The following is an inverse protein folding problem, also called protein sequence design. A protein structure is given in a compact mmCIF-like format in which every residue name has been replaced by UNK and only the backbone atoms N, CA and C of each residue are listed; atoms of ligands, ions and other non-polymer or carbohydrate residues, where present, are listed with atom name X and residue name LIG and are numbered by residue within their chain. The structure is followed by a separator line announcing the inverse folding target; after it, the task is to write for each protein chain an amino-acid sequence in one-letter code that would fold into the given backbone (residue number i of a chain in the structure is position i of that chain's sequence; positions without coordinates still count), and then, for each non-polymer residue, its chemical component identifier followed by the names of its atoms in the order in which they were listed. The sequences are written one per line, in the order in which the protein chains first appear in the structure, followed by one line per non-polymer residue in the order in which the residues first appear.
data_IF_328592582040
#
_entry.id   IF_328592582040
#
_cell.length_a   1.000
_cell.length_b   1.000
_cell.length_c   1.000
_cell.angle_alpha   90.00
_cell.angle_beta   90.00
_cell.angle_gamma   90.00
#
_symmetry.space_group_name_H-M   'P 1'
#
loop_
_entity.id
_entity.type
_entity.pdbx_description
1 polymer ?
#
# COMPACT_ATOMS: atom_id res chain seq x y z
N UNK A 1 6.36 17.97 12.28
CA UNK A 1 6.22 16.73 11.22
C UNK A 1 5.03 17.06 10.42
N UNK A 2 5.06 17.70 8.96
CA UNK A 2 3.54 17.38 8.54
C UNK A 2 3.83 17.25 6.66
N UNK A 3 2.44 16.80 6.55
CA UNK A 3 1.53 16.45 5.22
C UNK A 3 3.31 16.97 4.00
N UNK A 4 3.88 15.82 3.45
CA UNK A 4 4.62 15.99 2.55
C UNK A 4 3.59 16.58 1.06
N UNK A 5 4.17 17.29 0.24
CA UNK A 5 3.62 17.70 -1.35
C UNK A 5 4.06 16.25 -1.97
N UNK A 6 3.56 15.91 -2.76
CA UNK A 6 4.18 14.61 -3.65
C UNK A 6 4.00 15.20 -4.89
N UNK A 7 5.89 14.94 -5.14
CA UNK A 7 5.92 15.48 -6.39
C UNK A 7 5.07 15.56 -7.49
N UNK A 8 5.09 15.93 -8.66
CA UNK A 8 4.67 15.50 -9.87
C UNK A 8 4.84 14.06 -10.44
N UNK A 9 5.73 13.70 -10.23
CA UNK A 9 6.55 12.36 -10.50
C UNK A 9 5.44 11.08 -10.17
N UNK A 10 5.77 11.50 -8.66
CA UNK A 10 4.75 10.65 -7.41
C UNK A 10 3.16 10.67 -8.04
N UNK A 11 2.63 11.67 -7.83
CA UNK A 11 1.35 11.73 -8.46
C UNK A 11 0.50 10.94 -9.72
N UNK A 12 1.87 11.31 -10.73
CA UNK A 12 1.90 10.57 -11.93
C UNK A 12 2.15 9.03 -11.40
N UNK A 13 2.61 8.69 -10.96
CA UNK A 13 3.05 7.12 -10.63
C UNK A 13 1.49 6.70 -9.75
N UNK A 14 0.95 7.12 -9.19
CA UNK A 14 -0.22 7.17 -8.00
C UNK A 14 -1.06 6.75 -9.24
N UNK A 15 -1.13 7.88 -9.76
CA UNK A 15 -2.50 7.83 -10.78
C UNK A 15 -2.63 6.89 -11.81
N UNK A 16 -1.35 6.60 -12.34
CA UNK A 16 -1.02 5.49 -13.31
C UNK A 16 -1.28 3.79 -12.74
N UNK A 17 -1.33 3.68 -11.43
CA UNK A 17 -1.80 3.05 -10.37
C UNK A 17 -3.05 2.85 -9.90
N UNK A 18 -3.74 3.85 -9.97
CA UNK A 18 -5.48 3.73 -10.12
C UNK A 18 -5.98 3.64 -10.96
N UNK A 19 -5.47 4.08 -12.31
CA UNK A 19 -6.23 3.68 -13.36
C UNK A 19 -6.02 2.62 -13.89
N UNK A 20 -5.45 1.57 -13.41
CA UNK A 20 -5.02 0.17 -13.12
C UNK A 20 -6.05 -0.78 -12.26
N UNK A 21 -6.52 0.06 -11.66
CA UNK A 21 -7.06 -1.03 -10.53
C UNK A 21 -6.65 -0.86 -9.05
N UNK A 22 -5.66 -0.22 -9.01
CA UNK A 22 -4.99 -0.15 -7.57
C UNK A 22 -5.91 0.32 -6.64
N UNK A 23 -5.72 0.22 -5.38
CA UNK A 23 -6.59 1.25 -4.06
C UNK A 23 -5.46 1.06 -3.13
N UNK A 24 -4.07 1.28 -3.05
CA UNK A 24 -3.15 1.50 -1.90
C UNK A 24 -3.49 2.75 -1.64
N UNK A 25 -3.62 3.80 -0.33
CA UNK A 25 -3.10 4.93 -0.12
C UNK A 25 -2.29 4.96 0.52
N UNK A 26 -1.42 6.60 -0.09
CA UNK A 26 -0.30 6.64 0.61
C UNK A 26 0.14 7.76 0.81
N UNK A 27 0.50 8.28 2.38
CA UNK A 27 0.60 9.53 2.28
C UNK A 27 2.24 9.59 3.10
N UNK A 28 3.15 10.61 2.40
CA UNK A 28 4.07 11.10 2.40
C UNK A 28 4.39 12.38 3.54
N UNK A 29 5.17 12.16 4.53
CA UNK A 29 5.58 13.26 5.66
C UNK A 29 7.01 13.94 5.49
N UNK A 30 7.19 14.99 5.35
CA UNK A 30 8.48 15.68 5.98
C UNK A 30 8.74 15.89 7.22
N UNK A 31 9.68 15.56 7.89
CA UNK A 31 10.58 15.67 9.30
C UNK A 31 11.24 16.82 9.33
N UNK A 32 10.58 17.83 10.41
CA UNK A 32 11.30 19.48 10.12
C UNK A 32 12.94 19.20 10.54
N UNK A 33 13.03 18.32 11.70
CA UNK A 33 13.94 18.07 12.40
C UNK A 33 14.80 17.21 12.30
N UNK A 34 15.70 16.60 12.18
CA UNK A 34 16.72 15.32 12.16
C UNK A 34 16.52 14.26 12.52
N UNK A 35 16.49 13.16 12.33
CA UNK A 35 15.70 11.57 12.07
C UNK A 35 14.97 11.05 13.02
N UNK A 36 13.75 11.24 13.67
CA UNK A 36 13.82 10.58 14.65
C UNK A 36 12.60 8.82 14.03
N UNK A 37 13.78 8.62 13.88
CA UNK A 37 13.07 6.92 13.34
C UNK A 37 12.89 5.98 14.55
N UNK A 38 12.12 6.59 15.09
CA UNK A 38 11.22 6.16 16.70
C UNK A 38 10.22 5.86 17.08
N UNK A 39 9.60 5.30 17.30
CA UNK A 39 7.79 4.52 17.43
C UNK A 39 7.14 5.98 17.40
N UNK A 40 7.41 7.14 18.60
CA UNK A 40 6.83 8.04 18.62
C UNK A 40 6.45 8.79 17.43
N UNK A 41 7.17 8.97 16.53
CA UNK A 41 7.25 9.57 14.83
C UNK A 41 6.43 8.49 13.78
N UNK A 42 6.82 7.56 14.30
CA UNK A 42 5.74 6.66 13.23
C UNK A 42 4.34 6.36 14.19
N UNK A 43 4.43 6.94 15.21
CA UNK A 43 2.83 6.49 15.60
C UNK A 43 2.08 8.01 15.42
N UNK A 44 2.83 8.68 15.42
CA UNK A 44 2.28 10.26 15.10
C UNK A 44 1.74 10.26 13.47
N UNK A 45 2.80 9.75 12.66
CA UNK A 45 2.64 9.61 10.96
C UNK A 45 1.23 8.82 10.57
N UNK A 46 1.02 7.53 11.59
CA UNK A 46 0.12 6.56 11.20
C UNK A 46 -1.17 7.26 11.32
N UNK A 47 -1.40 8.14 12.72
CA UNK A 47 -2.35 8.81 12.73
C UNK A 47 -2.41 9.70 11.90
N UNK A 48 -1.92 10.53 11.51
CA UNK A 48 -1.89 12.03 10.67
C UNK A 48 -2.36 11.19 9.19
N UNK A 49 -1.90 10.38 8.95
CA UNK A 49 -2.29 9.32 7.56
C UNK A 49 -3.83 9.13 7.29
N UNK A 50 -4.26 8.83 8.62
CA UNK A 50 -5.52 8.52 8.89
C UNK A 50 -6.74 9.60 8.60
N UNK A 51 -6.17 11.19 9.52
CA UNK A 51 -6.40 12.18 9.54
C UNK A 51 -6.46 12.59 8.16
N UNK A 52 -5.43 12.54 7.36
CA UNK A 52 -5.55 12.78 6.05
C UNK A 52 -6.00 12.32 5.18
N UNK A 53 -6.56 10.80 5.33
CA UNK A 53 -7.59 10.10 4.63
C UNK A 53 -8.80 10.51 4.85
N UNK A 54 -9.01 10.26 6.52
CA UNK A 54 -10.84 10.95 6.46
C UNK A 54 -10.78 12.40 5.77
N UNK A 55 -9.53 13.31 5.57
CA UNK A 55 -10.50 14.88 5.23
C UNK A 55 -10.60 13.99 3.58
N UNK A 56 -9.82 13.50 2.84
CA UNK A 56 -9.90 13.02 1.46
C UNK A 56 -11.42 12.32 0.82
N UNK A 57 -11.50 11.55 1.96
CA UNK A 57 -13.20 11.27 2.09
C UNK A 57 -13.79 12.20 2.37
N UNK A 58 -13.76 13.40 3.15
CA UNK A 58 -14.58 14.12 3.27
C UNK A 58 -14.91 15.18 1.95
N UNK A 59 -13.80 15.53 1.82
CA UNK A 59 -13.57 16.03 0.40
C UNK A 59 -14.26 15.67 -0.74
N UNK A 60 -13.88 14.40 -1.11
CA UNK A 60 -14.92 13.24 -2.21
C UNK A 60 -15.96 13.31 -1.69
N UNK A 61 -16.56 13.50 -0.70
CA UNK A 61 -18.08 13.92 -0.23
C UNK A 61 -18.62 14.75 -0.53
N UNK A 62 -18.23 16.26 -0.57
CA UNK A 62 -18.38 17.49 -0.86
C UNK A 62 -18.65 17.45 -2.08
N UNK A 63 -17.59 16.76 -2.80
CA UNK A 63 -17.78 16.64 -4.77
C UNK A 63 -18.97 16.39 -5.27
N UNK A 64 -19.46 14.70 -4.13
CA UNK A 64 -20.53 13.88 -5.28
C UNK A 64 -21.90 15.08 -4.82
N UNK A 65 -21.83 16.02 -3.46
CA UNK A 65 -22.99 16.40 -3.38
C UNK A 65 -23.02 18.08 -4.29
N UNK A 66 -22.41 18.34 -5.24
CA UNK A 66 -22.77 19.31 -5.74
C UNK A 66 -23.44 18.40 -7.16
N UNK A 67 -23.85 17.22 -7.67
CA UNK A 67 -24.54 16.92 -8.16
C UNK A 67 -25.76 16.31 -7.93
N UNK A 68 -26.86 17.13 -8.56
CA UNK A 68 -28.47 17.60 -8.81
C UNK A 68 -29.17 16.11 -7.74
N UNK A 69 -28.53 14.66 -8.22
CA UNK A 69 -29.24 13.88 -7.91
C UNK A 69 -28.91 13.52 -6.54
N UNK A 70 -27.90 14.23 -5.60
CA UNK A 70 -26.95 14.07 -4.92
C UNK A 70 -27.30 15.28 -3.65
N UNK A 71 -27.87 16.31 -3.77
CA UNK A 71 -28.38 17.09 -2.92
C UNK A 71 -29.11 17.02 -1.85
N UNK A 72 -29.85 15.54 -1.16
CA UNK A 72 -31.06 15.63 -0.70
C UNK A 72 -30.25 14.62 0.39
N UNK A 73 -28.92 14.03 0.41
CA UNK A 73 -28.38 13.05 1.36
C UNK A 73 -27.39 13.93 2.14
N UNK A 74 -27.08 13.25 3.59
CA UNK A 74 -26.58 14.23 4.20
C UNK A 74 -25.33 13.45 4.85
N UNK A 75 -24.50 13.91 5.42
CA UNK A 75 -23.10 13.45 5.82
C UNK A 75 -23.44 12.18 6.09
N UNK A 76 -23.88 11.55 6.98
CA UNK A 76 -24.41 10.10 7.88
C UNK A 76 -24.55 8.94 6.60
N UNK A 77 -25.66 9.65 5.24
CA UNK A 77 -25.41 8.71 4.99
C UNK A 77 -24.55 8.01 3.84
N UNK A 78 -22.75 8.45 4.21
CA UNK A 78 -21.56 8.12 3.55
C UNK A 78 -20.83 7.86 4.28
N UNK A 79 -19.66 6.82 4.11
CA UNK A 79 -18.96 6.29 4.93
C UNK A 79 -18.12 7.37 5.69
N UNK A 80 -17.78 7.71 7.20
CA UNK A 80 -17.10 7.88 7.89
C UNK A 80 -15.69 7.51 8.82
N UNK A 81 -14.66 8.08 8.39
CA UNK A 81 -13.90 7.43 9.37
C UNK A 81 -13.41 7.80 10.26
N UNK A 82 -13.31 6.72 11.49
CA UNK A 82 -13.54 6.81 12.70
C UNK A 82 -12.41 5.34 13.11
N UNK A 83 -11.30 6.50 13.99
CA UNK A 83 -10.31 5.62 14.86
C UNK A 83 -10.30 5.50 16.20
N UNK A 84 -9.85 4.49 17.03
CA UNK A 84 -9.74 4.75 18.32
C UNK A 84 -8.16 4.78 18.92
N UNK A 85 -7.44 5.26 19.40
CA UNK A 85 -5.88 5.92 19.31
C UNK A 85 -5.55 4.85 19.79
N UNK A 86 -6.40 4.67 21.20
CA UNK A 86 -6.48 3.57 21.80
C UNK A 86 -5.29 2.15 21.56
N UNK A 87 -6.11 1.72 20.29
CA UNK A 87 -5.67 0.42 19.78
C UNK A 87 -4.59 0.78 18.70
N UNK A 88 -3.89 1.81 18.77
CA UNK A 88 -2.40 1.93 17.78
C UNK A 88 -1.22 1.24 18.54
N UNK A 89 -1.11 -0.06 18.26
CA UNK A 89 -0.05 -0.95 18.57
C UNK A 89 0.76 -0.81 17.29
N UNK A 90 1.89 -0.72 17.68
CA UNK A 90 3.14 -0.71 16.54
C UNK A 90 3.97 -2.23 16.33
N UNK A 91 4.01 -2.62 15.79
CA UNK A 91 5.33 -3.97 15.93
C UNK A 91 6.62 -3.39 14.63
N UNK A 92 7.41 -3.27 15.00
CA UNK A 92 8.88 -3.35 14.21
C UNK A 92 8.84 -4.59 13.82
N UNK A 93 8.82 -4.48 12.04
CA UNK A 93 8.49 -5.75 10.57
C UNK A 93 9.98 -5.59 10.01
N UNK A 94 10.23 -6.62 9.50
CA UNK A 94 11.30 -6.97 8.40
C UNK A 94 11.05 -6.19 6.72
N UNK A 95 11.81 -5.68 6.24
CA UNK A 95 11.56 -4.99 4.82
C UNK A 95 10.60 -6.40 4.22
N UNK A 96 11.02 -7.43 4.51
CA UNK A 96 10.35 -8.77 3.43
C UNK A 96 9.38 -8.99 3.76
N UNK A 97 8.65 -8.48 5.09
CA UNK A 97 7.27 -8.75 5.70
C UNK A 97 6.77 -7.28 5.32
N UNK A 98 7.40 -6.26 5.34
CA UNK A 98 6.95 -5.06 4.44
C UNK A 98 6.13 -5.24 2.99
N UNK A 99 7.90 -5.99 2.24
CA UNK A 99 6.85 -6.02 1.02
C UNK A 99 6.20 -7.32 0.58
N UNK A 100 5.85 -8.08 1.35
CA UNK A 100 5.07 -9.67 1.79
C UNK A 100 5.70 -10.43 0.41
N UNK A 101 5.05 -11.60 0.42
CA UNK A 101 5.35 -12.76 -0.17
C UNK A 101 5.39 -12.48 -2.10
N UNK A 102 5.28 -11.78 -2.45
CA UNK A 102 4.83 -11.30 -4.14
C UNK A 102 5.89 -10.53 -4.66
N UNK A 103 7.17 -10.02 -3.51
CA UNK A 103 8.39 -9.52 -4.32
C UNK A 103 9.64 -10.37 -3.88
N UNK A 104 10.40 -10.36 -4.89
CA UNK A 104 11.54 -11.08 -4.58
C UNK A 104 12.46 -9.26 -4.21
N UNK A 105 13.56 -9.33 -2.89
CA UNK A 105 14.17 -8.48 -2.67
C UNK A 105 15.78 -8.70 -3.68
N UNK A 106 15.61 -9.20 -3.57
CA UNK A 106 17.39 -9.30 -3.98
C UNK A 106 16.94 -9.79 -5.58
N UNK A 107 16.55 -10.16 -6.34
CA UNK A 107 16.09 -10.14 -7.70
C UNK A 107 15.21 -8.72 -8.27
N UNK A 108 14.92 -7.80 -7.27
CA UNK A 108 13.83 -7.12 -7.38
C UNK A 108 12.82 -7.32 -8.57
N UNK A 109 12.05 -8.49 -8.28
CA UNK A 109 11.04 -8.75 -9.35
C UNK A 109 9.83 -9.14 -8.45
N UNK A 110 8.73 -9.28 -8.94
CA UNK A 110 7.46 -9.09 -8.73
C UNK A 110 7.00 -10.91 -9.09
N UNK A 111 6.27 -11.23 -7.98
CA UNK A 111 5.92 -12.95 -8.42
C UNK A 111 4.36 -12.52 -9.16
N UNK A 112 4.45 -13.79 -10.69
CA UNK A 112 3.10 -13.51 -11.45
C UNK A 112 2.91 -14.73 -11.40
N UNK A 113 1.82 -15.00 -12.02
CA UNK A 113 1.59 -15.75 -12.66
C UNK A 113 1.76 -16.18 -14.01
N UNK A 114 1.69 -17.51 -14.65
CA UNK A 114 2.61 -18.03 -16.02
C UNK A 114 1.13 -17.62 -16.75
N UNK A 115 1.60 -16.88 -18.22
CA UNK A 115 0.89 -16.40 -19.13
C UNK A 115 0.63 -17.71 -20.21
N UNK A 116 1.70 -19.03 -20.13
CA UNK A 116 1.17 -19.99 -20.93
C UNK A 116 -0.01 -20.75 -20.63
N UNK A 117 -0.64 -21.27 -21.13
CA UNK A 117 -1.72 -22.70 -20.72
C UNK A 117 -1.67 -23.47 -20.51
N UNK A 118 -0.25 -24.39 -20.11
CA UNK A 118 0.26 -25.12 -19.51
C UNK A 118 0.70 -24.85 -18.11
N UNK A 119 0.94 -23.76 -17.80
CA UNK A 119 1.39 -22.68 -16.60
C UNK A 119 0.61 -21.72 -15.87
N UNK A 120 -0.60 -22.02 -16.33
CA UNK A 120 -1.84 -20.80 -15.74
C UNK A 120 -1.90 -20.79 -14.38
N UNK A 121 -1.30 -21.66 -13.74
CA UNK A 121 -1.41 -22.46 -12.19
C UNK A 121 -0.20 -22.12 -11.48
N UNK A 122 1.07 -21.99 -12.29
CA UNK A 122 2.28 -21.66 -11.53
C UNK A 122 2.45 -20.39 -12.05
N UNK A 123 3.39 -20.17 -11.20
CA UNK A 123 3.65 -18.93 -10.47
C UNK A 123 5.55 -18.86 -10.92
N UNK A 124 6.18 -17.49 -11.68
CA UNK A 124 7.02 -17.64 -11.57
C UNK A 124 7.22 -15.92 -11.29
N UNK A 125 8.77 -15.41 -11.40
CA UNK A 125 9.14 -13.82 -10.98
C UNK A 125 9.20 -13.44 -12.55
N UNK A 126 8.90 -12.30 -12.77
CA UNK A 126 9.14 -11.64 -13.61
C UNK A 126 9.98 -11.80 -14.36
N UNK A 127 9.86 -12.19 -15.73
CA UNK A 127 10.69 -12.28 -17.26
C UNK A 127 11.75 -14.02 -16.98
N UNK A 128 11.11 -14.28 -15.77
CA UNK A 128 12.19 -15.92 -16.16
C UNK A 128 11.30 -16.78 -16.61
N UNK A 129 11.98 -17.60 -17.67
CA UNK A 129 11.10 -18.83 -18.19
C UNK A 129 10.31 -19.42 -17.79
N UNK A 130 8.76 -19.55 -18.35
CA UNK A 130 7.89 -20.32 -18.09
C UNK A 130 8.16 -22.34 -17.71
N UNK A 131 9.05 -22.55 -17.42
CA UNK A 131 9.29 -23.64 -17.66
C UNK A 131 9.66 -24.11 -15.97
N UNK A 132 9.89 -25.62 -15.68
CA UNK A 132 9.16 -26.06 -14.81
C UNK A 132 10.12 -25.86 -13.72
N UNK A 133 11.32 -25.79 -14.08
CA UNK A 133 12.69 -25.53 -13.31
C UNK A 133 12.43 -24.09 -12.61
N UNK A 134 11.84 -23.01 -12.87
CA UNK A 134 11.21 -22.04 -12.26
C UNK A 134 10.36 -21.75 -11.84
N UNK A 135 9.46 -22.42 -12.04
CA UNK A 135 8.38 -22.45 -11.21
C UNK A 135 8.87 -22.49 -9.88
N UNK A 136 8.19 -20.99 -8.93
CA UNK A 136 8.30 -20.82 -7.84
C UNK A 136 6.96 -21.22 -7.24
N UNK A 137 7.73 -22.41 -6.08
CA UNK A 137 6.35 -23.19 -5.35
C UNK A 137 5.83 -22.62 -4.91
N UNK A 138 4.63 -23.15 -3.86
CA UNK A 138 3.54 -22.48 -2.79
C UNK A 138 4.42 -21.72 -2.14
N UNK A 139 4.86 -20.57 -2.67
CA UNK A 139 5.51 -19.13 -1.41
C UNK A 139 4.28 -18.71 -1.23
N UNK A 140 4.31 -18.59 0.22
CA UNK A 140 3.91 -18.20 1.21
C UNK A 140 2.29 -17.72 0.63
N UNK A 141 1.77 -17.46 -0.21
CA UNK A 141 0.09 -17.07 -0.31
C UNK A 141 -0.88 -17.87 0.50
N UNK A 142 -0.68 -18.92 1.77
CA UNK A 142 -1.57 -19.08 2.59
C UNK A 142 -0.28 -18.73 4.06
N UNK A 143 0.67 -18.39 4.02
CA UNK A 143 0.63 -18.32 5.72
C UNK A 143 0.57 -16.54 6.03
N UNK A 144 -0.25 -16.56 7.08
CA UNK A 144 -1.40 -15.64 7.34
C UNK A 144 -0.56 -14.03 7.62
N UNK A 145 0.59 -14.34 7.49
CA UNK A 145 1.85 -13.01 7.72
C UNK A 145 2.33 -12.70 6.68
N UNK A 146 2.09 -12.96 5.72
CA UNK A 146 2.72 -12.92 4.25
C UNK A 146 1.78 -11.60 3.38
N UNK A 147 0.93 -11.32 3.91
CA UNK A 147 0.63 -9.82 3.04
C UNK A 147 1.12 -8.36 3.36
N UNK A 148 1.80 -8.26 2.67
CA UNK A 148 2.62 -6.94 2.17
C UNK A 148 2.27 -6.06 1.39
N UNK A 149 3.08 -4.87 0.83
CA UNK A 149 3.34 -4.16 -0.49
C UNK A 149 2.66 -4.11 -1.69
N UNK A 150 3.51 -5.79 -1.92
CA UNK A 150 3.53 -6.06 -3.06
C UNK A 150 2.48 -6.80 -3.11
N UNK A 151 1.96 -7.42 -2.14
CA UNK A 151 0.49 -8.05 -2.71
C UNK A 151 -0.61 -7.09 -3.00
N UNK A 152 -0.56 -6.38 -2.07
CA UNK A 152 -2.10 -5.58 -2.07
C UNK A 152 -1.49 -4.92 -3.14
N UNK A 153 -0.36 -4.61 -4.10
CA UNK A 153 -0.09 -4.08 -5.16
C UNK A 153 -0.87 -4.54 -6.78
N UNK A 154 -0.25 -6.61 -6.21
CA UNK A 154 -1.13 -7.03 -7.41
C UNK A 154 -1.99 -7.46 -7.62
N UNK A 155 -2.48 -7.70 -6.17
CA UNK A 155 -3.48 -8.21 -6.31
C UNK A 155 -4.85 -7.33 -5.65
N UNK A 156 -5.28 -6.04 -5.87
CA UNK A 156 -6.63 -5.48 -5.45
C UNK A 156 -7.55 -6.34 -5.48
N UNK A 157 -9.05 -6.35 -4.82
CA UNK A 157 -10.02 -6.68 -5.04
C UNK A 157 -11.04 -6.51 -6.26
N UNK A 158 -10.95 -5.67 -6.80
CA UNK A 158 -11.46 -5.33 -8.33
C UNK A 158 -10.73 -6.25 -9.52
N UNK A 159 -9.13 -6.30 -8.96
CA UNK A 159 -8.14 -7.09 -10.23
C UNK A 159 -6.86 -5.75 -10.31
N UNK A 160 -6.29 -6.02 -11.01
CA UNK A 160 -5.06 -5.28 -11.61
C UNK A 160 -5.25 -5.74 -13.37
N UNK A 161 -4.89 -4.35 -13.78
CA UNK A 161 -4.76 -4.18 -15.18
C UNK A 161 -3.59 -4.02 -15.81
N UNK A 162 -2.99 -4.93 -16.59
CA UNK A 162 -1.39 -4.58 -16.98
C UNK A 162 -0.67 -6.12 -17.25
N UNK A 163 0.02 -5.61 -18.08
CA UNK A 163 1.06 -7.10 -18.24
C UNK A 163 2.30 -7.19 -17.21
N UNK A 164 2.45 -8.19 -16.57
CA UNK A 164 3.29 -8.40 -15.78
C UNK A 164 4.83 -7.63 -15.68
N UNK A 165 5.10 -7.51 -16.77
CA UNK A 165 6.17 -6.57 -16.76
C UNK A 165 6.26 -5.20 -16.44
N UNK A 166 4.72 -4.78 -16.95
CA UNK A 166 4.86 -2.86 -16.99
C UNK A 166 4.48 -3.07 -15.29
N UNK A 167 3.76 -4.32 -14.96
CA UNK A 167 3.42 -3.74 -13.21
C UNK A 167 4.69 -3.70 -12.31
N UNK A 168 5.76 -4.52 -12.84
CA UNK A 168 6.89 -4.97 -12.27
C UNK A 168 7.39 -3.33 -12.77
N UNK A 169 7.72 -2.98 -13.66
CA UNK A 169 8.41 -1.48 -14.01
C UNK A 169 7.28 -0.22 -13.35
N UNK A 170 6.33 -0.44 -13.26
CA UNK A 170 5.37 0.51 -12.40
C UNK A 170 5.61 0.30 -10.78
N UNK A 171 5.73 -0.67 -10.05
CA UNK A 171 6.15 -0.83 -9.00
C UNK A 171 7.52 -0.53 -8.28
N UNK A 172 9.07 -1.18 -9.67
CA UNK A 172 9.80 -0.20 -8.70
C UNK A 172 9.89 0.68 -9.36
N UNK A 173 9.43 1.82 -10.38
CA UNK A 173 9.50 3.00 -10.32
C UNK A 173 8.47 3.78 -8.73
N UNK A 174 7.36 3.44 -8.20
CA UNK A 174 6.66 3.82 -7.12
C UNK A 174 8.08 3.26 -6.19
N UNK A 175 8.87 2.31 -6.25
CA UNK A 175 9.66 1.90 -5.01
C UNK A 175 10.91 3.09 -4.85
N UNK A 176 11.63 2.93 -6.06
CA UNK A 176 12.30 4.37 -6.24
C UNK A 176 12.09 5.63 -5.76
N UNK A 177 10.79 6.40 -5.70
CA UNK A 177 10.59 7.33 -5.63
C UNK A 177 9.63 7.54 -4.04
N UNK A 178 9.07 6.50 -3.33
CA UNK A 178 8.45 6.91 -2.20
C UNK A 178 9.31 5.81 -1.25
N UNK A 179 10.49 5.03 -1.61
CA UNK A 179 11.47 4.60 -0.56
C UNK A 179 12.77 4.17 -1.03
N UNK A 180 13.51 5.07 -1.75
CA UNK A 180 14.72 4.88 -2.20
C UNK A 180 14.99 3.68 -2.81
N UNK A 181 14.40 2.90 -3.59
CA UNK A 181 14.35 2.07 -3.98
C UNK A 181 14.57 0.61 -3.12
N UNK A 182 14.50 0.95 -1.84
CA UNK A 182 14.75 0.07 -0.32
C UNK A 182 15.88 -0.15 -0.13
N UNK A 183 17.18 0.73 -0.54
CA UNK A 183 17.91 0.45 -0.58
C UNK A 183 19.12 0.91 0.92
N UNK A 184 18.30 1.89 1.63
CA UNK A 184 18.33 2.27 3.46
C UNK A 184 17.34 2.18 3.89
N UNK A 185 16.48 1.54 4.36
CA UNK A 185 14.75 1.45 5.23
C UNK A 185 15.88 1.74 5.96
N UNK A 186 14.97 2.93 7.37
CA UNK A 186 15.02 2.92 8.32
C UNK A 186 14.33 1.89 9.28
N UNK A 187 13.57 2.12 10.32
CA UNK A 187 12.78 1.50 10.91
C UNK A 187 11.39 1.07 9.99
N UNK A 188 10.62 0.34 10.10
CA UNK A 188 8.75 -0.61 9.61
C UNK A 188 8.46 -0.28 10.81
N UNK A 189 7.38 -0.05 10.68
CA UNK A 189 6.57 -0.26 11.72
C UNK A 189 5.34 -0.92 10.79
N UNK A 190 4.68 -2.02 11.49
CA UNK A 190 2.96 -2.52 11.12
C UNK A 190 2.09 -2.15 12.05
N UNK A 191 0.72 -1.67 12.02
CA UNK A 191 0.05 -1.25 12.58
C UNK A 191 -0.98 -1.85 12.91
N UNK A 192 -1.75 -1.76 13.90
CA UNK A 192 -3.09 -2.62 14.36
C UNK A 192 -4.00 -2.33 13.19
N UNK A 193 -4.62 -2.96 12.54
CA UNK A 193 -5.63 -3.00 12.11
C UNK A 193 -6.82 -3.02 12.74
N UNK A 194 -7.26 -3.23 13.80
CA UNK A 194 -8.36 -2.67 14.98
C UNK A 194 -8.75 -1.40 15.07
N UNK A 195 -7.62 -0.70 14.61
CA UNK A 195 -7.56 0.79 15.51
C UNK A 195 -8.70 1.41 14.56
N UNK A 196 -9.51 1.31 13.26
CA UNK A 196 -10.35 2.50 12.41
C UNK A 196 -10.96 1.43 11.75
N UNK A 197 -12.22 1.72 11.55
CA UNK A 197 -13.80 1.16 10.75
C UNK A 197 -12.83 1.27 8.51
N UNK A 198 -11.86 1.96 8.70
CA UNK A 198 -10.95 2.01 7.40
C UNK A 198 -10.66 0.43 6.91
N UNK A 199 -10.19 -0.54 8.05
CA UNK A 199 -9.72 -1.71 7.72
C UNK A 199 -11.18 -3.07 7.69
N UNK A 200 -12.38 -2.44 7.83
CA UNK A 200 -13.19 -3.36 8.19
C UNK A 200 -13.34 -4.41 6.98
N UNK A 201 -13.54 -3.80 5.80
CA UNK A 201 -13.91 -4.30 4.52
C UNK A 201 -12.53 -4.90 3.89
N UNK A 202 -11.52 -4.74 4.41
CA UNK A 202 -10.08 -5.74 4.34
C UNK A 202 -10.05 -6.39 4.67
N UNK A 203 -10.22 -6.47 6.48
CA UNK A 203 -10.01 -8.00 6.92
C UNK A 203 -11.44 -9.12 6.59
N UNK A 204 -12.38 -8.70 5.97
CA UNK A 204 -13.24 -9.50 5.25
C UNK A 204 -13.26 -10.28 4.23
N UNK A 205 -12.49 -9.75 2.93
CA UNK A 205 -12.92 -9.92 1.84
C UNK A 205 -10.98 -10.32 0.95
N UNK A 206 -10.11 -9.29 1.24
CA UNK A 206 -8.81 -9.93 0.96
C UNK A 206 -7.24 -9.61 1.34
N UNK A 207 -7.71 -8.40 2.67
CA UNK A 207 -6.33 -8.50 3.45
C UNK A 207 -6.28 -6.86 3.88
N UNK A 208 -5.39 -6.94 4.81
CA UNK A 208 -5.30 -5.20 5.17
C UNK A 208 -3.54 -5.18 5.12
N UNK A 209 -3.16 -3.88 5.01
CA UNK A 209 -1.97 -3.20 5.24
C UNK A 209 -2.26 -1.73 5.70
N UNK A 210 -1.74 -1.87 7.13
CA UNK A 210 -1.46 -0.34 7.76
C UNK A 210 0.22 -0.26 8.22
N UNK A 211 1.38 0.23 7.53
CA UNK A 211 2.39 0.44 7.39
C UNK A 211 2.79 1.59 7.50
N UNK A 212 4.32 1.76 8.57
CA UNK A 212 5.26 2.99 8.27
C UNK A 212 6.42 2.62 8.04
N UNK A 213 7.06 3.42 6.83
CA UNK A 213 8.47 3.16 6.31
C UNK A 213 9.20 4.51 6.59
N UNK A 214 10.18 4.48 7.36
CA UNK A 214 10.75 5.53 7.26
C UNK A 214 12.46 5.48 6.48
N UNK A 215 12.20 6.46 5.60
CA UNK A 215 13.33 6.37 4.18
C UNK A 215 14.33 7.30 4.72
N UNK A 216 15.54 7.10 4.85
CA UNK A 216 16.84 7.54 5.87
C UNK A 216 17.46 8.69 4.20
N UNK A 217 17.16 8.07 3.47
CA UNK A 217 18.10 9.36 2.26
C UNK A 217 17.31 10.65 1.88
N UNK A 218 15.85 10.51 2.04
CA UNK A 218 14.74 11.38 2.02
C UNK A 218 14.54 12.42 3.26
N UNK A 219 14.73 11.28 4.48
CA UNK A 219 14.18 11.81 5.58
C UNK A 219 12.51 12.04 5.66
N UNK A 220 11.92 11.18 4.91
CA UNK A 220 10.64 11.09 4.66
C UNK A 220 9.79 9.97 5.59
N UNK A 221 9.27 10.18 5.64
CA UNK A 221 8.33 8.91 6.11
C UNK A 221 6.99 8.88 5.54
N UNK A 222 6.90 7.27 4.95
CA UNK A 222 6.12 6.99 3.98
C UNK A 222 4.91 6.07 4.71
N UNK A 223 3.83 6.73 4.79
CA UNK A 223 2.77 5.85 5.18
C UNK A 223 1.86 4.99 4.40
N UNK A 224 1.65 3.83 4.08
CA UNK A 224 0.71 3.40 3.19
C UNK A 224 -0.38 2.01 4.55
N UNK A 225 -1.62 2.50 3.37
CA UNK A 225 -2.42 1.97 3.81
C UNK A 225 -3.53 1.34 2.94
N UNK A 226 -3.95 -0.02 3.15
CA UNK A 226 -4.82 -0.76 2.02
C UNK A 226 -5.80 -1.63 3.01
N UNK A 227 -7.22 -1.49 2.46
CA UNK A 227 -8.12 -1.93 3.11
C UNK A 227 -9.43 -2.40 2.17
N UNK A 228 -9.51 -1.33 0.63
CA UNK A 228 -10.82 -1.57 0.34
C UNK A 228 -11.75 -2.70 0.09
N UNK A 229 -13.20 -2.60 0.60
CA UNK A 229 -13.87 -3.02 -1.00
C UNK A 229 -14.90 -1.66 -0.79
N UNK A 230 -15.29 -1.22 -2.16
CA UNK A 230 -16.63 -0.23 -2.37
C UNK A 230 -16.39 1.34 -1.64
#
# INVERSE_FOLDING_TARGET
MKLAELSQQQKQLLQQYKERGGVIDWVAMELEEQPYDDYDTHWQAAILALDAIAQDIDEDFHTILESPENQHHNRDDFFQLTYDVSKFVGNIISLEQFLGSSFNVSSRKLLVRGQSKRHVNDLFWVGDAEIPENIVGECGFYEPDSFGLADAFLSPPYGITGSSLELNTLFLEIAEHFFASFTDAGQIYSWSDDCSNYFDAGKEWWGTLFCTYFCRPDSTLVVVMASTTD
#
